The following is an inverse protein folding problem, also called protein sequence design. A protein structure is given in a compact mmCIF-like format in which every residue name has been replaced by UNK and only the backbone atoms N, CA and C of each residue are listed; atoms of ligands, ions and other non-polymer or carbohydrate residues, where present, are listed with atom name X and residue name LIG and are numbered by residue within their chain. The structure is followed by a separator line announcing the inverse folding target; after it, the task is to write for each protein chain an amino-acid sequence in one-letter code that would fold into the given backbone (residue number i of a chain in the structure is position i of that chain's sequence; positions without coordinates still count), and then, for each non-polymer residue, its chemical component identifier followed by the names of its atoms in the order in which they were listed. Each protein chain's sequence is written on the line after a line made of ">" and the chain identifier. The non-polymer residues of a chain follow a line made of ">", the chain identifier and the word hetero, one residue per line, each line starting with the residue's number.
data_IF_043783986861
#
_entry.id   IF_043783986861
#
_cell.length_a   1.000
_cell.length_b   1.000
_cell.length_c   1.000
_cell.angle_alpha   90.00
_cell.angle_beta   90.00
_cell.angle_gamma   90.00
#
_symmetry.space_group_name_H-M   'P 1'
#
loop_
_entity.id
_entity.type
_entity.pdbx_description
1 polymer ?
#
# COMPACT_ATOMS: atom_id res chain seq x y z
N UNK A 1 62.47 -7.65 -4.66
CA UNK A 1 61.73 -6.58 -5.25
C UNK A 1 60.00 -7.43 -5.25
N UNK A 2 59.91 -7.40 -4.10
CA UNK A 2 58.29 -8.05 -4.35
C UNK A 2 56.91 -7.08 -4.69
N UNK A 3 56.43 -8.57 -6.22
CA UNK A 3 55.12 -7.03 -6.63
C UNK A 3 53.97 -7.65 -5.65
N UNK A 4 53.24 -6.72 -5.15
CA UNK A 4 52.19 -7.04 -4.39
C UNK A 4 51.17 -7.02 -5.59
N UNK A 5 49.93 -8.12 -5.39
CA UNK A 5 49.13 -8.45 -6.52
C UNK A 5 47.84 -7.79 -5.54
N UNK A 6 47.46 -6.65 -6.47
CA UNK A 6 45.94 -6.09 -6.01
C UNK A 6 45.33 -7.10 -6.12
N UNK A 7 44.56 -7.51 -5.30
CA UNK A 7 43.76 -8.71 -5.90
C UNK A 7 42.40 -7.76 -5.20
N UNK A 8 41.38 -7.17 -6.50
CA UNK A 8 40.38 -6.66 -6.12
C UNK A 8 39.39 -7.50 -5.78
N UNK A 9 38.86 -7.69 -4.62
CA UNK A 9 37.98 -8.24 -3.84
C UNK A 9 36.66 -8.44 -4.58
N UNK A 10 36.81 -9.49 -4.95
CA UNK A 10 35.51 -10.36 -5.31
C UNK A 10 34.33 -10.24 -4.63
N UNK A 11 33.07 -9.28 -4.91
CA UNK A 11 32.19 -9.61 -3.92
C UNK A 11 31.11 -10.68 -3.72
N UNK A 12 30.82 -11.34 -2.56
CA UNK A 12 30.08 -12.24 -2.59
C UNK A 12 29.15 -12.62 -3.31
N UNK A 13 28.23 -13.52 -3.33
CA UNK A 13 26.63 -13.44 -4.52
C UNK A 13 25.95 -12.57 -3.83
N UNK A 14 25.09 -11.77 -5.17
CA UNK A 14 23.96 -10.61 -4.96
C UNK A 14 22.95 -11.29 -4.20
N UNK A 15 22.40 -10.56 -3.13
CA UNK A 15 21.50 -11.28 -2.58
C UNK A 15 20.19 -10.76 -3.68
N UNK A 16 19.64 -11.37 -3.59
CA UNK A 16 18.27 -11.74 -4.17
C UNK A 16 16.56 -11.89 -3.25
N UNK A 17 16.98 -11.65 -2.07
CA UNK A 17 16.29 -11.44 -1.44
C UNK A 17 15.21 -10.31 -0.82
N UNK A 18 13.66 -10.56 -0.75
CA UNK A 18 12.87 -8.87 -0.67
C UNK A 18 13.66 -8.66 1.28
N UNK A 19 13.05 -7.49 1.47
CA UNK A 19 13.41 -7.48 2.62
C UNK A 19 12.61 -7.67 3.87
N UNK A 20 12.63 -8.59 4.81
CA UNK A 20 11.43 -9.20 5.86
C UNK A 20 11.11 -7.87 7.07
N UNK A 21 9.59 -8.07 6.76
CA UNK A 21 9.16 -7.25 8.35
C UNK A 21 9.40 -8.32 9.75
N UNK A 22 10.21 -7.46 10.47
CA UNK A 22 10.42 -7.89 12.12
C UNK A 22 9.87 -8.05 12.87
N UNK A 23 9.28 -6.83 13.04
CA UNK A 23 8.56 -5.96 14.49
C UNK A 23 7.42 -5.08 13.82
N UNK A 24 6.08 -5.10 14.12
CA UNK A 24 5.25 -4.38 14.12
C UNK A 24 5.06 -2.83 15.21
N UNK A 25 4.84 -1.30 15.16
CA UNK A 25 4.48 -1.14 16.28
C UNK A 25 2.98 0.32 15.82
N UNK A 26 1.94 -0.16 15.55
CA UNK A 26 1.41 -1.21 16.78
C UNK A 26 1.36 -2.19 16.07
N UNK A 27 1.04 -4.00 16.41
CA UNK A 27 0.75 -4.65 15.79
C UNK A 27 0.06 -4.78 14.11
N UNK A 28 -0.06 -5.73 13.78
CA UNK A 28 -0.92 -5.80 12.40
C UNK A 28 -2.77 -6.23 12.75
N UNK A 29 -3.13 -5.31 12.51
CA UNK A 29 -4.82 -5.51 12.48
C UNK A 29 -4.95 -5.59 14.39
N UNK A 30 -4.37 -4.18 14.33
CA UNK A 30 -4.64 -3.60 15.81
C UNK A 30 -5.98 -2.74 15.62
N UNK A 31 -6.84 -3.16 16.64
CA UNK A 31 -8.59 -2.65 17.01
C UNK A 31 -7.88 -1.41 18.17
N UNK A 32 -9.40 -0.35 18.18
CA UNK A 32 -9.21 0.66 18.79
C UNK A 32 -8.01 1.77 18.48
N UNK A 33 -7.66 1.81 17.27
CA UNK A 33 -6.29 2.38 16.90
C UNK A 33 -6.04 4.17 17.35
N UNK A 34 -5.64 4.77 18.02
CA UNK A 34 -5.55 5.91 18.63
C UNK A 34 -4.03 6.46 18.70
N UNK A 35 -3.36 5.73 18.16
CA UNK A 35 -1.65 6.33 18.16
C UNK A 35 -1.62 7.16 16.77
N UNK A 36 -0.27 8.20 17.07
CA UNK A 36 -0.32 9.07 15.84
C UNK A 36 0.73 8.51 14.95
N UNK A 37 1.06 7.33 15.00
CA UNK A 37 2.17 6.49 14.20
C UNK A 37 2.19 5.43 14.17
N UNK A 38 2.56 4.66 13.21
CA UNK A 38 2.73 3.34 12.91
C UNK A 38 4.20 3.41 12.95
N UNK A 39 5.16 2.05 12.63
CA UNK A 39 6.60 1.91 12.50
C UNK A 39 6.32 0.36 11.94
N UNK A 40 6.84 0.28 10.92
CA UNK A 40 7.09 -1.41 10.30
C UNK A 40 8.50 -1.30 10.52
N UNK A 41 9.49 -2.24 10.96
CA UNK A 41 10.63 -2.67 10.95
C UNK A 41 11.07 -4.15 9.97
N UNK A 42 12.45 -3.77 9.18
CA UNK A 42 12.54 -4.71 8.54
C UNK A 42 14.15 -5.23 9.00
N UNK A 43 14.51 -6.48 8.71
CA UNK A 43 15.89 -6.95 8.78
C UNK A 43 16.98 -6.10 8.18
N UNK A 44 16.60 -5.68 7.03
CA UNK A 44 17.93 -4.89 6.50
C UNK A 44 17.42 -3.39 6.21
N UNK A 45 18.02 -2.19 5.60
CA UNK A 45 17.77 -1.06 5.07
C UNK A 45 17.21 -1.12 3.54
N UNK A 46 15.67 -0.45 4.10
CA UNK A 46 14.83 0.11 2.72
C UNK A 46 14.95 1.17 2.34
N UNK A 47 14.26 1.43 1.14
CA UNK A 47 13.89 2.61 0.37
C UNK A 47 12.56 2.57 0.13
N UNK A 48 11.92 3.67 -0.13
CA UNK A 48 11.01 4.14 -0.89
C UNK A 48 10.90 3.93 -2.41
N UNK A 49 10.64 3.47 -3.14
CA UNK A 49 10.56 3.57 -4.96
C UNK A 49 9.04 4.10 -5.31
N UNK A 50 8.78 5.44 -5.95
CA UNK A 50 7.84 5.32 -6.56
C UNK A 50 6.53 5.83 -5.35
N UNK A 51 6.82 5.89 -4.42
CA UNK A 51 5.90 5.70 -3.44
C UNK A 51 4.17 6.23 -4.08
N UNK A 52 4.73 7.28 -4.27
CA UNK A 52 3.15 8.43 -4.61
C UNK A 52 2.08 7.59 -5.81
N UNK A 53 2.75 6.56 -6.59
CA UNK A 53 2.10 6.09 -7.31
C UNK A 53 1.68 4.53 -7.27
N UNK A 54 2.10 4.22 -6.04
CA UNK A 54 2.65 2.44 -5.84
C UNK A 54 1.28 2.39 -4.81
N UNK A 55 1.47 3.51 -3.56
CA UNK A 55 0.51 3.46 -2.47
C UNK A 55 -0.92 3.61 -2.74
N UNK A 56 -1.71 2.45 -2.41
CA UNK A 56 -3.32 2.79 -2.20
C UNK A 56 -3.68 2.75 -0.56
N UNK A 57 -4.22 3.77 -0.28
CA UNK A 57 -4.71 3.70 1.19
C UNK A 57 -6.15 3.79 0.87
N UNK A 58 -6.94 2.88 1.43
CA UNK A 58 -8.32 2.79 1.46
C UNK A 58 -8.55 2.52 2.65
N UNK A 59 -9.62 2.85 3.02
CA UNK A 59 -10.34 3.89 2.45
C UNK A 59 -9.00 5.16 1.82
N UNK A 60 -9.96 6.27 1.26
CA UNK A 60 -8.54 7.29 0.60
C UNK A 60 -8.63 8.27 2.02
N UNK A 61 -7.36 8.76 2.30
CA UNK A 61 -6.88 9.69 3.02
C UNK A 61 -6.38 10.95 2.00
N UNK A 62 -6.45 11.88 2.34
CA UNK A 62 -5.81 13.34 2.07
C UNK A 62 -4.55 13.05 2.30
N UNK A 63 -3.47 13.18 1.18
CA UNK A 63 -2.10 13.11 1.75
C UNK A 63 -1.61 13.93 2.74
N UNK A 64 -2.20 14.71 2.77
CA UNK A 64 -2.17 16.42 3.40
C UNK A 64 -2.21 15.80 5.20
N UNK A 65 -2.71 14.61 5.66
CA UNK A 65 -3.18 13.74 7.13
C UNK A 65 -2.35 12.70 7.06
N UNK A 66 -1.30 12.27 6.74
CA UNK A 66 -0.31 11.44 6.89
C UNK A 66 1.20 12.14 6.07
N UNK A 67 2.25 11.12 6.51
CA UNK A 67 3.16 11.42 6.20
C UNK A 67 4.06 10.13 6.12
N UNK A 68 4.78 9.50 5.16
CA UNK A 68 5.09 8.26 5.32
C UNK A 68 6.55 8.44 5.48
N UNK A 69 7.78 7.76 5.96
CA UNK A 69 9.67 7.91 6.11
C UNK A 69 9.71 6.55 5.76
N UNK A 70 10.72 6.59 5.37
CA UNK A 70 11.92 7.20 4.74
C UNK A 70 11.77 7.94 3.71
N UNK A 71 11.97 9.03 3.53
CA UNK A 71 11.96 9.75 2.17
C UNK A 71 13.43 10.45 2.09
N UNK A 72 13.86 9.81 0.84
CA UNK A 72 15.55 10.28 0.72
C UNK A 72 16.62 9.09 0.94
N UNK A 73 17.05 9.08 2.40
CA UNK A 73 17.67 8.38 3.11
C UNK A 73 17.06 6.71 3.47
N UNK A 74 17.91 5.84 3.29
CA UNK A 74 17.52 4.64 3.62
C UNK A 74 17.44 4.09 5.13
N UNK A 75 16.33 3.60 5.84
CA UNK A 75 16.02 3.45 7.12
C UNK A 75 15.84 1.58 7.21
N UNK A 76 16.02 1.34 8.58
CA UNK A 76 15.41 -0.14 9.03
C UNK A 76 14.19 -0.15 9.02
N UNK A 77 13.77 1.04 8.84
CA UNK A 77 12.33 0.79 9.27
C UNK A 77 11.20 2.02 8.44
N UNK A 78 9.71 1.97 7.94
CA UNK A 78 9.24 2.39 7.72
C UNK A 78 8.20 3.15 8.63
N UNK A 79 8.39 4.49 8.97
CA UNK A 79 6.98 5.31 9.39
C UNK A 79 5.84 5.88 8.78
N UNK A 80 4.76 5.59 9.87
CA UNK A 80 3.44 6.11 8.96
C UNK A 80 3.17 7.26 10.21
N UNK A 81 3.53 8.32 9.91
CA UNK A 81 2.59 9.51 11.07
C UNK A 81 1.21 10.55 10.70
N UNK A 82 0.03 10.07 11.21
CA UNK A 82 -1.25 10.60 11.36
C UNK A 82 -0.27 12.27 11.66
N UNK A 83 -0.99 13.44 11.26
CA UNK A 83 -0.94 15.01 11.20
C UNK A 83 -1.91 15.24 11.79
N UNK A 84 -3.23 14.45 11.07
CA UNK A 84 -4.99 15.11 11.97
C UNK A 84 -5.74 13.29 12.36
N UNK A 85 -6.41 13.69 12.91
CA UNK A 85 -7.32 12.73 13.23
C UNK A 85 -8.11 11.74 12.45
N UNK A 86 -7.82 10.23 12.40
CA UNK A 86 -8.64 9.39 11.86
C UNK A 86 -10.09 9.40 12.26
N UNK A 87 -10.96 9.53 11.08
CA UNK A 87 -12.47 8.87 11.09
C UNK A 87 -12.60 7.52 11.95
N UNK A 88 -13.50 7.78 13.18
CA UNK A 88 -13.93 6.39 14.11
C UNK A 88 -14.10 5.52 12.98
N UNK A 89 -14.62 3.95 13.73
CA UNK A 89 -15.10 2.88 13.70
C UNK A 89 -14.88 2.95 12.18
N UNK A 90 -13.42 3.19 11.04
CA UNK A 90 -12.94 2.60 10.09
C UNK A 90 -11.67 1.65 9.78
N UNK A 91 -12.20 0.67 8.99
CA UNK A 91 -11.00 -0.37 8.73
C UNK A 91 -9.88 0.47 7.63
N UNK A 92 -8.63 0.95 8.12
CA UNK A 92 -7.48 1.16 7.17
C UNK A 92 -6.80 0.32 6.69
N UNK A 93 -6.75 0.19 4.76
CA UNK A 93 -5.71 -0.73 4.68
C UNK A 93 -4.92 0.56 3.99
N UNK A 94 -3.28 0.06 4.05
CA UNK A 94 -2.35 0.52 3.55
C UNK A 94 -1.61 -0.22 2.56
N UNK A 95 -1.88 -0.48 1.50
CA UNK A 95 -1.37 -1.10 0.15
C UNK A 95 0.28 -0.38 -0.31
N UNK A 96 1.39 -0.99 0.02
CA UNK A 96 2.73 -0.15 -0.73
C UNK A 96 2.83 -0.57 -1.87
N UNK A 97 1.71 -1.20 -2.83
CA UNK A 97 2.38 -1.86 -4.06
C UNK A 97 3.21 -2.78 -4.03
N UNK A 98 4.45 -2.26 -4.66
CA UNK A 98 5.70 -2.48 -5.14
C UNK A 98 7.16 -1.28 -4.84
N UNK A 99 6.70 -0.41 -3.68
CA UNK A 99 7.10 0.43 -3.45
C UNK A 99 8.18 0.40 -2.64
N UNK A 100 8.45 -0.88 -1.38
CA UNK A 100 9.30 -0.84 -0.38
C UNK A 100 10.24 -1.58 -1.02
N UNK A 101 11.56 -1.69 -1.09
CA UNK A 101 12.86 -1.92 -1.64
C UNK A 101 14.27 -1.84 -0.69
N UNK A 102 14.64 -3.44 -0.51
CA UNK A 102 15.91 -3.16 -0.20
C UNK A 102 16.83 -1.76 -0.62
N UNK A 103 17.73 -1.44 0.09
CA UNK A 103 19.03 -0.27 -0.41
C UNK A 103 20.13 -0.69 -1.31
N UNK A 104 20.05 -1.81 -0.96
CA UNK A 104 21.56 -2.53 -2.05
C UNK A 104 21.67 -2.77 -3.05
N UNK A 105 20.60 -3.59 -3.94
CA UNK A 105 20.08 -4.60 -4.90
C UNK A 105 18.71 -4.46 -5.01
N UNK A 106 18.14 -3.81 -4.74
CA UNK A 106 16.54 -3.42 -4.85
C UNK A 106 15.42 -4.16 -5.12
N UNK A 107 15.93 -5.28 -4.27
CA UNK A 107 14.83 -6.66 -4.50
C UNK A 107 13.64 -6.20 -3.70
N UNK A 108 12.17 -6.40 -4.19
CA UNK A 108 11.08 -5.61 -4.10
C UNK A 108 10.33 -6.13 -3.11
N UNK A 109 9.93 -5.78 -1.76
CA UNK A 109 8.63 -6.40 -1.30
C UNK A 109 7.58 -6.12 -1.92
N UNK A 110 7.00 -6.80 -2.53
CA UNK A 110 5.79 -7.00 -3.25
C UNK A 110 4.41 -6.83 -2.54
N UNK A 111 3.63 -5.71 -2.48
CA UNK A 111 1.82 -5.66 -2.05
C UNK A 111 1.61 -6.04 -0.54
N UNK A 112 3.09 -5.24 0.12
CA UNK A 112 3.23 -5.66 1.55
C UNK A 112 1.55 -4.74 1.98
N UNK A 113 1.07 -4.65 2.69
CA UNK A 113 -0.48 -4.77 3.52
C UNK A 113 -0.43 -4.54 4.55
N UNK A 114 -0.26 -3.45 5.30
CA UNK A 114 -1.01 -2.97 6.47
C UNK A 114 -2.30 -2.28 6.88
N UNK A 115 -2.82 -3.18 7.85
CA UNK A 115 -4.27 -2.75 8.37
C UNK A 115 -4.46 -2.68 9.38
N UNK A 116 -5.40 -2.01 9.91
CA UNK A 116 -5.55 -1.61 11.38
C UNK A 116 -7.18 -1.02 11.13
N UNK A 117 -7.80 -0.96 12.88
CA UNK A 117 -9.26 -0.26 12.92
C UNK A 117 -8.91 0.99 13.50
N UNK A 118 -10.04 1.75 13.39
CA UNK A 118 -10.13 2.73 14.69
C UNK A 118 -11.55 2.67 15.38
N UNK A 119 -11.55 1.19 14.96
CA UNK A 119 -12.93 0.81 15.35
C UNK A 119 -12.92 -0.26 16.35
N UNK A 120 -13.80 -0.78 16.99
CA UNK A 120 -13.86 -2.39 17.68
C UNK A 120 -13.54 -3.46 16.80
N UNK A 121 -13.79 -3.46 15.92
CA UNK A 121 -13.74 -4.50 14.41
C UNK A 121 -12.94 -4.06 13.37
N UNK A 122 -12.83 -5.09 13.16
CA UNK A 122 -11.74 -4.93 11.54
C UNK A 122 -13.28 -5.28 10.39
N UNK A 123 -13.26 -4.78 9.28
CA UNK A 123 -14.38 -4.85 8.21
C UNK A 123 -13.78 -6.10 7.32
N UNK A 124 -14.65 -6.85 7.43
CA UNK A 124 -13.89 -8.25 6.58
C UNK A 124 -14.69 -8.54 5.34
N UNK A 125 -15.75 -7.62 4.61
CA UNK A 125 -15.92 -8.06 3.30
C UNK A 125 -15.21 -7.81 2.59
N UNK A 126 -15.12 -8.51 0.96
CA UNK A 126 -14.50 -7.96 -0.10
C UNK A 126 -15.08 -8.28 -1.62
N UNK A 127 -14.72 -7.35 -2.22
CA UNK A 127 -15.09 -7.86 -3.74
C UNK A 127 -14.17 -7.84 -4.91
N UNK A 128 -13.97 -9.04 -5.07
CA UNK A 128 -13.10 -9.34 -6.61
C UNK A 128 -13.86 -9.37 -7.95
N UNK A 129 -12.68 -9.10 -8.63
CA UNK A 129 -13.15 -8.92 -10.25
C UNK A 129 -11.92 -9.14 -11.06
N UNK A 130 -12.76 -8.80 -12.42
CA UNK A 130 -11.83 -9.22 -13.79
C UNK A 130 -11.48 -7.82 -14.49
N UNK A 131 -10.97 -7.45 -14.83
CA UNK A 131 -10.89 -6.07 -15.87
C UNK A 131 -10.71 -6.67 -17.75
N UNK A 132 -11.53 -6.60 -18.54
CA UNK A 132 -11.20 -7.08 -19.94
C UNK A 132 -11.48 -5.66 -20.76
N UNK A 133 -10.59 -5.83 -21.68
CA UNK A 133 -11.00 -4.52 -22.34
C UNK A 133 -11.60 -5.34 -23.93
N UNK A 134 -13.07 -4.96 -24.45
CA UNK A 134 -13.96 -5.05 -25.57
C UNK A 134 -12.95 -5.11 -26.60
N UNK A 135 -12.15 -4.30 -26.76
CA UNK A 135 -11.37 -4.19 -28.31
C UNK A 135 -10.15 -4.97 -28.06
N UNK A 136 -9.17 -4.15 -27.28
CA UNK A 136 -8.16 -4.72 -27.11
C UNK A 136 -7.71 -6.46 -26.15
N UNK A 137 -7.22 -7.24 -26.42
CA UNK A 137 -6.97 -8.78 -25.80
C UNK A 137 -6.29 -8.40 -24.41
N UNK A 138 -5.72 -7.53 -23.76
CA UNK A 138 -4.93 -6.81 -22.67
C UNK A 138 -5.68 -5.36 -22.35
N UNK A 139 -6.14 -5.34 -21.14
CA UNK A 139 -6.55 -3.93 -20.45
C UNK A 139 -5.30 -3.11 -20.85
N UNK A 140 -5.06 -1.99 -20.65
CA UNK A 140 -4.38 -1.18 -20.02
C UNK A 140 -3.80 -1.39 -18.90
N UNK A 141 -2.14 -1.34 -18.71
CA UNK A 141 -1.20 -1.56 -17.65
C UNK A 141 -1.90 -1.34 -15.98
N UNK A 142 -2.29 -0.18 -16.18
CA UNK A 142 -3.20 0.57 -14.94
C UNK A 142 -4.17 0.66 -15.49
N UNK A 143 -5.49 0.24 -13.91
CA UNK A 143 -6.49 0.12 -14.31
C UNK A 143 -7.24 0.44 -12.75
N UNK A 144 -7.76 1.75 -12.47
CA UNK A 144 -8.09 2.40 -11.37
C UNK A 144 -9.72 1.48 -11.22
N UNK A 145 -9.94 0.95 -9.82
CA UNK A 145 -11.31 0.69 -9.40
C UNK A 145 -11.84 1.03 -8.08
N UNK A 146 -12.89 1.65 -8.24
CA UNK A 146 -13.16 2.55 -7.29
C UNK A 146 -14.84 1.81 -6.58
N UNK A 147 -15.08 2.40 -5.18
CA UNK A 147 -16.33 2.25 -4.54
C UNK A 147 -16.79 3.36 -4.45
N UNK A 148 -18.30 3.78 -4.84
CA UNK A 148 -19.04 5.16 -4.45
C UNK A 148 -20.30 4.54 -3.99
N UNK A 149 -20.38 5.17 -2.72
CA UNK A 149 -21.71 4.75 -2.08
C UNK A 149 -23.10 4.85 -2.83
N UNK A 150 -24.12 3.78 -2.83
CA UNK A 150 -25.41 3.77 -3.68
C UNK A 150 -26.47 4.02 -2.73
N UNK A 151 -26.72 5.14 -2.28
CA UNK A 151 -27.93 5.19 -1.42
C UNK A 151 -28.92 6.65 -2.31
N UNK A 152 -29.58 6.61 -1.43
CA UNK A 152 -30.86 8.07 -2.07
C UNK A 152 -30.14 9.04 -3.26
N UNK A 153 -29.39 9.44 -2.34
CA UNK A 153 -28.66 10.80 -3.64
C UNK A 153 -27.71 10.56 -4.32
N UNK A 154 -27.39 9.30 -4.42
CA UNK A 154 -26.27 9.14 -5.16
C UNK A 154 -26.69 9.69 -6.74
N UNK A 155 -26.09 9.91 -7.81
CA UNK A 155 -25.86 10.43 -9.01
C UNK A 155 -24.91 10.15 -9.83
N UNK A 156 -25.10 10.11 -11.17
CA UNK A 156 -24.16 9.46 -12.25
C UNK A 156 -22.81 10.62 -11.67
N UNK A 157 -23.09 12.20 -11.32
CA UNK A 157 -22.28 12.55 -11.57
C UNK A 157 -21.46 12.79 -10.23
N UNK A 158 -21.86 11.67 -9.24
CA UNK A 158 -20.82 11.56 -8.22
C UNK A 158 -19.25 11.40 -8.15
N UNK A 159 -19.18 10.45 -9.76
CA UNK A 159 -17.85 9.94 -9.43
C UNK A 159 -17.09 10.96 -9.98
N UNK A 160 -17.13 12.34 -10.64
CA UNK A 160 -16.55 13.70 -11.11
C UNK A 160 -16.17 14.70 -9.95
N UNK A 161 -17.00 14.41 -9.05
CA UNK A 161 -17.38 15.37 -8.00
C UNK A 161 -16.73 15.14 -6.73
N UNK A 162 -17.02 13.99 -6.51
CA UNK A 162 -16.43 13.00 -4.96
C UNK A 162 -15.42 12.34 -4.76
N UNK A 163 -14.62 12.01 -3.65
CA UNK A 163 -13.82 10.99 -3.59
C UNK A 163 -14.50 9.43 -3.42
N UNK A 164 -14.07 8.42 -4.29
CA UNK A 164 -14.50 7.01 -3.49
C UNK A 164 -14.26 7.03 -2.02
N UNK A 165 -15.10 5.99 -1.93
CA UNK A 165 -14.80 5.56 -0.41
C UNK A 165 -14.14 4.36 -0.16
N UNK A 166 -13.71 3.53 -1.33
CA UNK A 166 -12.60 2.29 -1.62
C UNK A 166 -12.34 2.51 -2.99
N UNK A 167 -11.17 2.12 -3.14
CA UNK A 167 -10.33 2.03 -4.12
C UNK A 167 -9.14 1.27 -4.13
N UNK A 168 -9.24 0.60 -5.00
CA UNK A 168 -7.72 -0.59 -5.60
C UNK A 168 -7.27 -0.29 -6.89
N UNK A 169 -6.20 -1.18 -7.55
CA UNK A 169 -6.14 -1.27 -8.87
C UNK A 169 -5.56 -2.51 -9.71
N UNK A 170 -5.11 -2.40 -11.00
CA UNK A 170 -4.82 -3.72 -11.62
C UNK A 170 -3.03 -4.29 -11.68
N UNK A 171 -2.20 -2.82 -10.33
CA UNK A 171 -0.61 -2.87 -10.60
C UNK A 171 -0.82 -4.02 -10.66
N UNK A 172 -0.82 -5.12 -9.60
CA UNK A 172 -0.77 -6.76 -9.02
C UNK A 172 -1.06 -7.96 -10.28
N UNK A 173 -2.18 -7.39 -11.41
CA UNK A 173 -2.37 -9.05 -12.26
C UNK A 173 -2.65 -8.75 -13.36
N UNK A 174 -2.53 -7.34 -13.59
CA UNK A 174 -2.70 -6.47 -15.07
C UNK A 174 -4.47 -6.40 -14.95
N UNK A 175 -5.15 -7.68 -14.77
CA UNK A 175 -6.81 -7.47 -14.92
C UNK A 175 -7.38 -7.93 -13.87
N UNK A 176 -7.33 -8.78 -13.19
CA UNK A 176 -7.75 -8.77 -11.82
C UNK A 176 -7.71 -7.83 -10.85
N UNK A 177 -8.80 -7.53 -9.85
CA UNK A 177 -8.87 -6.45 -9.14
C UNK A 177 -9.42 -7.21 -7.57
N UNK A 178 -8.84 -6.65 -6.13
CA UNK A 178 -9.81 -7.12 -4.98
C UNK A 178 -9.68 -5.83 -4.17
N UNK A 179 -11.05 -5.47 -3.73
CA UNK A 179 -10.92 -4.43 -2.43
C UNK A 179 -11.55 -5.19 -1.31
N UNK A 180 -10.52 -5.60 -0.67
CA UNK A 180 -11.01 -6.07 1.07
C UNK A 180 -11.30 -4.88 1.82
N UNK A 181 -11.81 -5.57 3.15
CA UNK A 181 -12.29 -4.59 4.28
C UNK A 181 -13.07 -3.53 4.37
N UNK A 182 -13.98 -4.30 3.30
CA UNK A 182 -15.55 -3.47 3.17
C UNK A 182 -15.90 -3.19 4.01
N UNK A 183 -16.99 -2.40 4.74
CA UNK A 183 -18.48 -2.26 5.02
C UNK A 183 -19.08 -3.09 4.62
N UNK A 184 -20.58 -3.47 5.41
CA UNK A 184 -21.98 -4.14 4.78
C UNK A 184 -22.71 -2.56 3.96
N UNK A 185 -22.54 -3.07 2.56
CA UNK A 185 -23.32 -1.17 2.02
C UNK A 185 -23.76 -1.73 1.01
N UNK A 186 -24.50 -0.65 0.07
CA UNK A 186 -24.37 -0.91 -1.03
C UNK A 186 -24.15 -0.10 -1.84
N UNK A 187 -23.15 -0.54 -2.74
CA UNK A 187 -22.08 0.36 -3.95
C UNK A 187 -22.24 0.61 -5.12
N UNK A 188 -21.38 1.23 -6.30
CA UNK A 188 -21.71 1.48 -6.90
C UNK A 188 -20.08 1.40 -7.43
N UNK A 189 -19.73 0.50 -8.49
CA UNK A 189 -18.54 0.07 -8.86
C UNK A 189 -18.31 1.00 -10.40
N UNK A 190 -17.23 1.54 -10.06
CA UNK A 190 -16.94 2.42 -11.46
C UNK A 190 -15.25 1.73 -11.52
#
# INVERSE_FOLDING_TARGET
>A
MQCARRGSPSGGPIDETPPKVVRLEPNQKTLNFNSDRIRIYFDEYIKLNELRDQLVVSPPLEQSKYLISPQGLPAKYLQIEFTDSLPSNTTYTFNFGQSIVDNNEGNVLPFYKYIFSTGSSLDSLSISGQINDAIKRNPDSFVSVMLYPYDSVFTDSIIFKDKPIYYTNTLDSLKEFTIENLKSGKYMLV
#
